data_IF_792094028895
#
_entry.id   IF_792094028895
#
_cell.length_a   1.000
_cell.length_b   1.000
_cell.length_c   1.000
_cell.angle_alpha   90.00
_cell.angle_beta   90.00
_cell.angle_gamma   90.00
#
_symmetry.space_group_name_H-M   'P 1'
#
loop_
_entity.id
_entity.type
_entity.pdbx_description
1 polymer ?
#
# COMPACT_ATOMS: atom_id res chain seq x y z
N UNK A 1 -19.64 -8.09 9.68
CA UNK A 1 -18.44 -8.02 9.68
C UNK A 1 -17.42 -8.69 8.33
N UNK A 2 -18.00 -9.65 7.93
CA UNK A 2 -17.21 -10.41 6.64
C UNK A 2 -17.83 -9.48 5.61
N UNK A 3 -18.82 -8.90 5.52
CA UNK A 3 -19.21 -8.25 4.26
C UNK A 3 -18.50 -6.62 4.16
N UNK A 4 -18.23 -6.40 5.37
CA UNK A 4 -17.18 -4.91 5.44
C UNK A 4 -16.28 -5.11 5.09
N UNK A 5 -15.94 -6.47 5.13
CA UNK A 5 -14.19 -7.02 5.52
C UNK A 5 -14.07 -7.02 4.08
N UNK A 6 -14.49 -7.76 2.96
CA UNK A 6 -15.26 -7.91 1.73
C UNK A 6 -14.66 -6.63 0.95
N UNK A 7 -15.84 -5.59 1.20
CA UNK A 7 -15.60 -4.78 0.43
C UNK A 7 -14.90 -3.70 0.21
N UNK A 8 -13.91 -3.61 2.07
CA UNK A 8 -12.70 -3.00 1.88
C UNK A 8 -11.31 -3.64 1.17
N UNK A 9 -11.40 -4.95 1.32
CA UNK A 9 -10.64 -5.87 0.55
C UNK A 9 -10.34 -5.33 -0.87
N UNK A 10 -11.99 -5.23 -1.32
CA UNK A 10 -12.24 -5.17 -2.91
C UNK A 10 -11.71 -4.03 -3.29
N UNK A 11 -11.44 -2.67 -2.26
CA UNK A 11 -11.54 -1.32 -2.80
C UNK A 11 -9.75 -0.71 -2.61
N UNK A 12 -9.32 -1.87 -1.82
CA UNK A 12 -8.07 -2.20 -1.78
C UNK A 12 -7.02 -2.70 -2.59
N UNK A 13 -7.81 -3.58 -3.66
CA UNK A 13 -7.51 -4.67 -4.76
C UNK A 13 -7.59 -3.67 -5.88
N UNK A 14 -8.22 -2.59 -5.95
CA UNK A 14 -9.03 -2.07 -6.97
C UNK A 14 -8.20 -0.74 -7.02
N UNK A 15 -7.72 0.05 -6.07
CA UNK A 15 -6.63 1.02 -5.79
C UNK A 15 -5.30 0.53 -6.14
N UNK A 16 -4.86 -0.64 -5.77
CA UNK A 16 -3.47 -1.22 -5.89
C UNK A 16 -3.74 -1.46 -7.39
N UNK A 17 -4.74 -2.13 -8.11
CA UNK A 17 -4.53 -2.29 -9.62
C UNK A 17 -4.20 -0.98 -10.42
N UNK A 18 -5.20 0.01 -10.13
CA UNK A 18 -5.16 0.89 -10.83
C UNK A 18 -3.60 1.80 -10.88
N UNK A 19 -3.38 1.62 -9.41
CA UNK A 19 -1.73 2.34 -9.02
C UNK A 19 -0.80 1.34 -10.03
N UNK A 20 -1.00 0.05 -10.27
CA UNK A 20 0.22 -0.90 -10.92
C UNK A 20 -0.51 -0.19 -12.76
N UNK A 21 -0.98 -0.32 -13.27
CA UNK A 21 -1.34 0.18 -14.26
C UNK A 21 -1.05 1.55 -14.30
N UNK A 22 -1.45 2.63 -13.70
CA UNK A 22 -0.86 3.76 -13.73
C UNK A 22 0.38 3.96 -14.09
N UNK A 23 1.27 2.70 -13.05
CA UNK A 23 2.83 2.96 -13.45
C UNK A 23 3.07 2.91 -14.98
N UNK A 24 2.96 1.63 -15.01
CA UNK A 24 2.51 0.71 -16.46
C UNK A 24 2.93 2.05 -17.44
N UNK A 25 1.46 2.77 -17.62
CA UNK A 25 1.11 3.66 -18.56
C UNK A 25 2.08 4.97 -18.50
N UNK A 26 2.73 5.93 -17.60
CA UNK A 26 3.83 6.39 -17.45
C UNK A 26 4.87 5.86 -17.96
N UNK A 27 5.44 4.61 -17.54
CA UNK A 27 6.61 4.21 -18.00
C UNK A 27 6.34 4.04 -19.86
N UNK A 28 5.07 3.93 -20.59
CA UNK A 28 5.19 3.90 -21.76
C UNK A 28 4.62 5.59 -22.13
N UNK A 29 5.35 6.15 -21.81
CA UNK A 29 4.80 7.78 -21.90
C UNK A 29 3.36 8.10 -22.40
N UNK A 30 2.46 7.12 -22.04
CA UNK A 30 0.65 7.00 -22.38
C UNK A 30 0.15 7.56 -22.00
N UNK A 31 0.34 8.21 -20.83
CA UNK A 31 -0.14 8.67 -19.51
C UNK A 31 0.40 10.33 -19.41
N UNK A 32 -0.36 11.40 -19.11
CA UNK A 32 -0.16 12.49 -19.28
C UNK A 32 0.48 12.79 -17.66
N UNK A 33 1.63 13.65 -17.26
CA UNK A 33 1.83 14.00 -16.12
C UNK A 33 0.84 14.33 -14.98
N UNK A 34 -0.21 15.20 -15.13
CA UNK A 34 -1.12 15.65 -14.84
C UNK A 34 -2.38 14.56 -14.33
N UNK A 35 -2.74 13.77 -15.77
CA UNK A 35 -3.62 12.56 -15.42
C UNK A 35 -2.77 11.28 -14.33
N UNK A 36 -1.78 11.20 -14.39
CA UNK A 36 -1.05 10.49 -13.47
C UNK A 36 -0.93 10.96 -11.88
N UNK A 37 -0.65 11.89 -11.93
CA UNK A 37 -0.79 12.80 -10.50
C UNK A 37 -1.70 12.80 -9.90
N UNK A 38 -2.97 12.99 -10.64
CA UNK A 38 -4.45 12.94 -10.05
C UNK A 38 -4.77 11.69 -10.05
N UNK A 39 -4.39 10.27 -10.42
CA UNK A 39 -4.50 8.83 -10.38
C UNK A 39 -4.13 8.28 -9.67
N UNK A 40 -3.05 8.88 -8.89
CA UNK A 40 -2.28 8.40 -8.18
C UNK A 40 -2.73 8.79 -6.83
N UNK A 41 -2.89 10.23 -6.53
CA UNK A 41 -3.19 10.52 -5.60
C UNK A 41 -4.26 10.30 -4.76
N UNK A 42 -5.48 9.56 -6.02
CA UNK A 42 -6.92 9.08 -5.49
C UNK A 42 -6.50 7.30 -5.05
N UNK A 43 -5.76 6.57 -6.12
CA UNK A 43 -5.33 5.35 -5.68
C UNK A 43 -4.06 5.26 -4.28
N UNK A 44 -3.67 6.28 -4.21
CA UNK A 44 -2.90 5.78 -3.04
C UNK A 44 -3.51 6.60 -1.91
N UNK A 45 -4.20 7.03 -1.58
CA UNK A 45 -5.16 7.77 -0.81
C UNK A 45 -6.42 6.66 -0.52
N UNK A 46 -7.20 6.12 -1.38
CA UNK A 46 -7.99 5.00 -1.38
C UNK A 46 -7.14 3.82 -0.79
N UNK A 47 -6.28 3.08 -1.58
CA UNK A 47 -5.52 2.35 -0.81
C UNK A 47 -4.87 2.68 0.82
N UNK A 48 -4.43 3.52 1.07
CA UNK A 48 -3.97 3.76 2.30
C UNK A 48 -5.43 3.65 3.35
N UNK A 49 -6.46 4.70 2.99
CA UNK A 49 -7.67 4.14 4.17
C UNK A 49 -8.20 2.54 3.78
N UNK A 50 -8.13 1.88 2.93
CA UNK A 50 -8.96 0.71 2.64
C UNK A 50 -7.82 -0.10 3.44
N UNK A 51 -6.73 -0.25 3.27
CA UNK A 51 -6.31 -1.19 4.20
C UNK A 51 -5.91 -0.80 5.27
N UNK A 52 -6.11 0.38 6.04
CA UNK A 52 -6.20 0.06 7.19
C UNK A 52 -7.41 0.16 8.17
N UNK A 53 -8.70 0.35 7.33
CA UNK A 53 -9.96 -0.65 7.99
C UNK A 53 -10.12 -1.91 7.68
N UNK A 54 -9.30 -2.66 6.37
CA UNK A 54 -9.19 -3.99 6.43
C UNK A 54 -8.19 -4.78 7.27
N UNK A 55 -7.30 -3.98 7.65
CA UNK A 55 -6.44 -4.72 9.10
C UNK A 55 -7.50 -4.50 10.14
N UNK A 56 -8.04 -3.29 10.63
CA UNK A 56 -8.80 -3.70 11.86
C UNK A 56 -10.61 -4.66 11.65
N UNK A 57 -10.58 -4.64 10.59
CA UNK A 57 -11.74 -5.48 10.41
C UNK A 57 -11.33 -7.29 10.21
N UNK A 58 -9.94 -7.47 10.05
CA UNK A 58 -9.85 -8.89 9.93
C UNK A 58 -9.95 -9.75 11.35
N UNK A 59 -10.87 -11.07 11.24
CA UNK A 59 -11.12 -11.28 12.50
C UNK A 59 -10.68 -12.94 11.94
N UNK A 60 -9.12 -13.67 13.06
CA UNK A 60 -8.42 -14.51 13.04
C UNK A 60 -7.54 -14.26 13.97
N UNK A 61 -6.81 -15.82 13.98
CA UNK A 61 -5.73 -16.17 14.50
C UNK A 61 -4.68 -15.60 14.81
N UNK A 62 -4.40 -14.84 13.78
CA UNK A 62 -3.15 -14.28 12.94
C UNK A 62 -3.53 -12.32 12.38
N UNK A 63 -4.93 -11.75 13.76
CA UNK A 63 -5.29 -10.35 13.47
C UNK A 63 -3.93 -9.21 13.75
N UNK A 64 -3.30 -9.45 14.93
CA UNK A 64 -2.32 -8.27 15.20
C UNK A 64 -1.58 -8.25 14.17
N UNK A 65 -0.82 -9.32 13.19
CA UNK A 65 -0.01 -9.78 12.33
C UNK A 65 -0.87 -8.92 10.98
N UNK A 66 -1.75 -9.14 10.79
CA UNK A 66 -2.79 -8.40 9.70
C UNK A 66 -3.08 -7.02 10.09
N UNK A 67 -3.08 -6.13 11.24
CA UNK A 67 -3.28 -5.11 11.31
C UNK A 67 -2.30 -4.38 11.49
N UNK A 68 -1.04 -4.81 11.77
CA UNK A 68 0.53 -4.45 11.69
C UNK A 68 1.01 -4.36 9.59
N UNK A 69 0.46 -5.14 9.31
CA UNK A 69 0.94 -5.33 7.87
C UNK A 69 -0.55 -4.09 7.33
N UNK A 70 -1.41 -3.72 7.56
CA UNK A 70 -2.60 -2.82 7.44
C UNK A 70 -1.72 -1.78 7.53
N UNK A 71 -1.41 -1.30 8.78
CA UNK A 71 -0.76 -0.03 8.91
C UNK A 71 0.28 0.04 8.49
N UNK A 72 1.17 -0.48 8.01
CA UNK A 72 2.24 -0.19 7.64
C UNK A 72 2.32 -0.01 6.17
N UNK A 73 1.24 -0.96 5.28
CA UNK A 73 0.51 -0.53 3.90
C UNK A 73 0.11 1.11 4.06
N UNK A 74 -0.47 1.41 5.22
CA UNK A 74 -1.28 2.68 4.90
C UNK A 74 -0.05 3.99 4.98
N UNK A 75 0.81 3.26 5.55
CA UNK A 75 1.93 4.37 5.78
C UNK A 75 2.81 4.58 5.06
N UNK A 76 2.81 3.61 4.32
CA UNK A 76 4.32 3.15 2.86
C UNK A 76 3.09 4.11 2.09
N UNK A 77 1.73 3.77 1.88
CA UNK A 77 1.24 4.36 0.74
C UNK A 77 1.06 6.11 0.90
N UNK A 78 0.74 6.42 2.14
CA UNK A 78 0.94 8.02 2.49
C UNK A 78 2.39 8.70 1.76
N UNK A 79 3.32 7.93 2.71
CA UNK A 79 4.75 8.00 2.19
C UNK A 79 4.92 8.36 0.51
N UNK A 80 4.70 7.48 0.05
CA UNK A 80 4.64 7.17 -1.42
C UNK A 80 3.71 8.77 -2.10
N UNK A 81 2.77 8.84 -1.39
CA UNK A 81 2.28 9.93 -1.91
C UNK A 81 2.65 11.43 -1.31
N UNK A 82 3.09 11.36 -0.55
CA UNK A 82 3.67 12.53 0.11
C UNK A 82 4.96 12.74 -0.77
N UNK A 83 6.18 11.84 -1.75
CA UNK A 83 6.87 12.11 -2.38
C UNK A 83 6.88 12.18 -3.65
N UNK A 84 5.75 11.57 -4.32
CA UNK A 84 4.86 11.85 -5.81
C UNK A 84 4.69 13.58 -5.89
N UNK A 85 3.76 14.05 -4.53
CA UNK A 85 3.25 15.38 -4.45
C UNK A 85 4.54 16.41 -4.12
N UNK A 86 5.50 15.97 -3.87
CA UNK A 86 6.48 16.71 -3.38
C UNK A 86 5.83 17.35 -1.86
N UNK A 87 4.92 16.86 -1.31
CA UNK A 87 4.71 17.41 0.19
C UNK A 87 5.96 17.45 1.25
N UNK A 88 5.92 18.69 2.05
CA UNK A 88 7.09 18.70 3.10
C UNK A 88 6.55 17.72 4.60
N UNK A 89 7.21 17.66 5.52
CA UNK A 89 7.05 17.32 7.09
C UNK A 89 6.92 15.90 7.28
N UNK A 90 6.84 15.19 6.21
CA UNK A 90 6.59 13.66 5.89
C UNK A 90 8.06 12.98 6.18
N UNK A 91 9.44 13.08 6.40
CA UNK A 91 10.48 12.48 6.14
C UNK A 91 10.49 11.63 7.08
N UNK A 92 9.77 11.50 8.71
CA UNK A 92 9.93 10.15 9.49
C UNK A 92 9.09 9.43 8.76
N UNK A 93 8.11 9.39 7.89
CA UNK A 93 7.86 8.31 6.90
C UNK A 93 8.44 6.96 6.15
N UNK A 94 10.14 7.83 6.25
CA UNK A 94 10.74 6.82 5.24
C UNK A 94 11.37 5.39 5.79
N UNK A 95 10.84 5.47 6.71
CA UNK A 95 10.47 4.19 7.32
C UNK A 95 9.50 3.24 7.21
N UNK A 96 8.42 4.15 6.88
CA UNK A 96 7.51 2.93 6.40
C UNK A 96 7.37 2.07 5.26
N UNK A 97 7.98 1.84 4.30
CA UNK A 97 8.29 1.24 3.04
C UNK A 97 8.92 -0.07 3.84
N UNK A 98 10.40 -0.08 5.02
CA UNK A 98 10.58 -1.41 5.65
C UNK A 98 9.73 -1.80 6.41
N UNK A 99 9.41 -0.83 7.29
CA UNK A 99 8.11 -1.68 8.49
C UNK A 99 7.25 -2.66 7.51
N UNK A 100 7.00 -1.96 6.53
CA UNK A 100 5.56 -2.75 5.38
C UNK A 100 6.10 -4.30 4.72
N UNK A 101 7.28 -3.85 4.08
CA UNK A 101 8.20 -5.35 4.26
C UNK A 101 8.53 -6.59 4.85
N UNK A 102 8.75 -6.00 6.37
CA UNK A 102 8.46 -6.44 8.14
C UNK A 102 7.42 -7.19 8.14
N UNK A 103 6.56 -6.25 7.91
CA UNK A 103 5.17 -7.07 8.50
C UNK A 103 4.57 -7.94 7.51
N UNK A 104 4.52 -7.59 6.39
CA UNK A 104 4.39 -8.99 4.84
C UNK A 104 5.26 -9.70 5.31
N UNK A 105 6.47 -10.09 5.88
CA UNK A 105 7.26 -11.33 6.22
C UNK A 105 6.73 -11.79 7.14
N UNK A 106 6.54 -11.16 8.42
CA UNK A 106 5.48 -11.80 9.61
C UNK A 106 4.60 -12.40 9.52
N UNK A 107 3.75 -11.54 8.61
CA UNK A 107 2.55 -12.47 8.42
C UNK A 107 2.63 -13.62 7.15
N UNK A 108 3.63 -13.67 6.45
CA UNK A 108 3.88 -15.07 5.13
C UNK A 108 4.03 -16.05 6.46
N UNK A 109 4.96 -15.71 7.69
CA UNK A 109 5.91 -16.87 8.39
C UNK A 109 4.41 -17.07 9.37
N UNK A 110 3.50 -16.46 9.67
CA UNK A 110 2.32 -16.79 10.64
C UNK A 110 1.28 -17.42 10.28
N UNK A 111 0.96 -17.04 9.45
CA UNK A 111 -0.22 -17.84 8.11
C UNK A 111 0.33 -18.90 7.52
N UNK A 112 1.69 -18.84 7.10
CA UNK A 112 2.28 -20.33 6.30
C UNK A 112 1.79 -19.97 4.82
N UNK A 113 1.42 -18.68 4.34
CA UNK A 113 0.78 -18.39 3.05
C UNK A 113 0.70 -16.80 2.72
N UNK A 114 0.70 -16.60 1.52
CA UNK A 114 0.37 -15.12 0.91
C UNK A 114 -0.69 -14.59 1.06
N UNK A 115 -1.38 -13.83 2.41
CA UNK A 115 -2.84 -13.55 1.95
C UNK A 115 -2.41 -12.08 1.36
N UNK A 116 -3.60 -11.71 0.86
CA UNK A 116 -4.10 -10.01 -0.04
C UNK A 116 -3.33 -9.52 0.68
N UNK A 117 -3.49 -8.75 2.25
CA UNK A 117 -2.52 -8.07 2.41
C UNK A 117 -1.37 -7.57 3.38
N UNK A 118 -1.20 -9.64 3.10
CA UNK A 118 0.73 -9.56 3.43
C UNK A 118 1.22 -9.32 1.89
N UNK A 119 0.57 -9.45 0.50
CA UNK A 119 1.36 -9.34 -0.93
C UNK A 119 1.41 -8.31 -1.24
N UNK A 120 0.52 -7.18 -0.66
CA UNK A 120 -0.01 -5.78 -0.55
C UNK A 120 1.63 -5.22 -0.01
N UNK A 121 1.83 -5.23 0.95
CA UNK A 121 2.46 -5.11 2.38
C UNK A 121 4.22 -5.46 1.34
N UNK A 122 4.22 -6.24 1.13
CA UNK A 122 5.63 -6.79 0.41
C UNK A 122 5.56 -5.81 -0.72
N UNK A 123 4.44 -5.42 -1.67
CA UNK A 123 4.64 -5.00 -2.73
C UNK A 123 4.90 -3.18 -2.77
N UNK A 124 4.09 -3.17 -1.90
CA UNK A 124 4.45 -1.57 -1.51
C UNK A 124 5.22 -1.29 -0.46
N UNK A 125 5.43 -2.20 0.19
CA UNK A 125 6.75 -1.83 0.69
C UNK A 125 7.87 -1.65 -0.17
N UNK A 126 8.14 -2.68 -1.11
CA UNK A 126 9.44 -2.21 -2.47
C UNK A 126 9.40 -1.10 -2.70
N UNK A 127 8.31 -0.95 -3.69
CA UNK A 127 7.27 0.19 -4.03
C UNK A 127 8.38 1.49 -3.90
N UNK A 128 7.76 1.46 -2.28
CA UNK A 128 8.16 2.74 -1.06
C UNK A 128 10.06 2.84 -1.57
N UNK A 129 10.45 1.82 -1.17
CA UNK A 129 12.01 1.54 -1.32
C UNK A 129 12.82 1.67 -2.10
N UNK A 130 12.03 1.82 -3.38
CA UNK A 130 12.65 2.22 -4.50
C UNK A 130 12.62 3.69 -4.85
N UNK A 131 11.59 3.94 -4.06
CA UNK A 131 11.49 5.16 -3.94
C UNK A 131 12.63 6.28 -3.28
N UNK A 132 12.52 5.46 -1.68
CA UNK A 132 13.49 5.95 -0.74
C UNK A 132 15.21 5.82 -1.34
N UNK A 133 15.21 4.80 -1.92
CA UNK A 133 16.58 5.08 -3.02
C UNK A 133 17.18 5.41 -4.54
N UNK A 134 16.22 6.37 -4.69
CA UNK A 134 16.01 7.19 -5.92
C UNK A 134 16.05 6.04 -7.23
N UNK A 135 15.82 4.73 -7.17
CA UNK A 135 15.39 4.00 -8.07
C UNK A 135 14.52 3.59 -8.86
N UNK A 136 13.42 4.65 -8.69
CA UNK A 136 12.28 4.92 -8.83
C UNK A 136 11.65 6.12 -8.98
#
# INVERSE_FOLDING_TARGET
>A
MRTLSNVFGTISNIAFTILLIAFVLKNFQSLSAETFKTLSLIAWASLAFASFIEGFLFVGKNKLAVILAGLSVSATAIFILSKIMSWQGFEKLEYAPYTAIGAGVILLIAQKKLSNIGTKALIVGTIGILIVTGKL
#
